data_IF_352396528403
#
_entry.id   IF_352396528403
#
_cell.length_a   1.000
_cell.length_b   1.000
_cell.length_c   1.000
_cell.angle_alpha   90.00
_cell.angle_beta   90.00
_cell.angle_gamma   90.00
#
_symmetry.space_group_name_H-M   'P 1'
#
loop_
_entity.id
_entity.type
_entity.pdbx_description
1 polymer ?
#
# COMPACT_ATOMS: atom_id res chain seq x y z
N UNK A 1 9.88 25.22 26.17
CA UNK A 1 10.13 23.86 26.58
C UNK A 1 9.22 22.90 25.97
N UNK A 2 7.71 23.33 26.53
CA UNK A 2 6.54 22.07 26.47
C UNK A 2 5.88 22.36 25.65
N UNK A 3 5.44 23.84 25.90
CA UNK A 3 4.50 24.14 24.33
C UNK A 3 4.80 23.46 23.13
N UNK A 4 5.90 23.39 23.14
CA UNK A 4 7.07 22.80 21.91
C UNK A 4 6.41 21.39 21.87
N UNK A 5 6.50 20.54 23.01
CA UNK A 5 6.11 19.23 22.97
C UNK A 5 4.53 18.70 22.52
N UNK A 6 3.51 19.59 22.60
CA UNK A 6 2.33 19.48 22.37
C UNK A 6 2.25 19.75 20.72
N UNK A 7 2.94 20.98 20.28
CA UNK A 7 2.90 21.06 19.24
C UNK A 7 4.19 20.21 18.08
N UNK A 8 5.04 19.56 18.84
CA UNK A 8 5.39 18.04 18.27
C UNK A 8 4.86 16.94 18.30
N UNK A 9 4.10 16.78 19.42
CA UNK A 9 3.38 15.37 19.22
C UNK A 9 1.93 15.97 18.16
N UNK A 10 1.30 17.19 18.22
CA UNK A 10 0.75 17.22 16.92
C UNK A 10 1.47 17.14 15.75
N UNK A 11 2.61 17.33 15.46
CA UNK A 11 3.48 17.30 14.06
C UNK A 11 3.25 15.60 13.64
N UNK A 12 3.89 15.04 14.98
CA UNK A 12 3.98 13.78 15.27
C UNK A 12 2.87 13.20 14.95
N UNK A 13 1.71 13.13 15.38
CA UNK A 13 0.64 12.44 14.84
C UNK A 13 0.06 13.44 13.85
N UNK A 14 0.12 14.48 13.21
CA UNK A 14 -0.39 14.56 12.22
C UNK A 14 0.65 14.46 10.78
N UNK A 15 1.38 13.78 11.03
CA UNK A 15 2.07 13.18 10.36
C UNK A 15 2.34 11.16 10.07
N UNK A 16 2.10 11.02 11.35
CA UNK A 16 2.10 9.63 11.68
C UNK A 16 0.52 8.73 11.31
N UNK A 17 -0.42 9.57 11.34
CA UNK A 17 -1.95 9.28 10.41
C UNK A 17 -1.90 9.59 8.96
N UNK A 18 -0.81 10.72 8.64
CA UNK A 18 -1.13 10.97 7.22
C UNK A 18 -0.22 9.79 6.68
N UNK A 19 1.01 8.99 7.59
CA UNK A 19 2.05 8.42 7.28
C UNK A 19 1.27 6.64 7.33
N UNK A 20 0.20 6.54 7.89
CA UNK A 20 -0.15 4.93 7.39
C UNK A 20 -1.69 5.10 7.34
N UNK A 21 -2.76 6.36 7.07
CA UNK A 21 -3.54 6.47 5.90
C UNK A 21 -2.84 5.69 4.78
N UNK A 22 -1.48 6.26 4.46
CA UNK A 22 -1.05 5.73 3.06
C UNK A 22 -0.20 4.37 3.12
N UNK A 23 0.14 3.69 4.50
CA UNK A 23 1.64 3.08 4.78
C UNK A 23 1.13 1.68 5.27
N UNK A 24 -0.14 1.44 6.03
CA UNK A 24 -0.69 0.11 6.52
C UNK A 24 -1.86 -0.47 5.35
N UNK A 25 -2.27 0.40 4.72
CA UNK A 25 -3.16 0.05 3.87
C UNK A 25 -3.17 -1.53 2.44
N UNK A 26 -1.77 -1.67 2.50
CA UNK A 26 -1.58 -2.71 1.82
C UNK A 26 -1.19 -4.05 2.51
N UNK A 27 -0.64 -3.80 3.50
CA UNK A 27 -1.10 -5.05 4.49
C UNK A 27 -1.86 -5.10 5.95
N UNK A 28 -2.69 -4.71 5.78
CA UNK A 28 -3.99 -5.40 7.16
C UNK A 28 -4.77 -5.04 6.17
N UNK A 29 -4.66 -5.90 4.95
CA UNK A 29 -6.27 -7.18 5.09
C UNK A 29 -5.81 -8.07 6.09
N UNK A 30 -5.77 -7.49 7.38
CA UNK A 30 -6.08 -9.02 8.33
C UNK A 30 -6.87 -9.92 7.21
N UNK A 31 -6.21 -11.59 6.73
CA UNK A 31 -7.11 -12.37 6.82
C UNK A 31 -8.12 -11.99 7.97
N UNK A 32 -9.29 -11.40 7.70
CA UNK A 32 -10.60 -12.01 8.00
C UNK A 32 -10.32 -13.06 6.98
N UNK A 33 -9.63 -14.30 7.25
CA UNK A 33 -10.29 -15.75 7.56
C UNK A 33 -11.57 -15.32 8.29
N UNK A 34 -12.51 -15.11 7.40
CA UNK A 34 -13.95 -15.73 7.80
C UNK A 34 -13.47 -17.25 7.86
N UNK A 35 -13.30 -17.43 9.31
CA UNK A 35 -13.54 -18.43 10.00
C UNK A 35 -14.83 -18.60 9.71
N UNK A 36 -15.15 -19.50 8.49
CA UNK A 36 -16.17 -19.67 7.65
C UNK A 36 -16.53 -21.26 8.68
N UNK A 37 -17.11 -20.76 10.21
CA UNK A 37 -17.43 -21.63 10.70
C UNK A 37 -19.05 -22.42 9.67
N UNK A 38 -18.09 -23.69 9.69
CA UNK A 38 -19.55 -24.84 9.25
C UNK A 38 -21.29 -24.25 9.14
N UNK A 39 -21.52 -23.73 8.73
CA UNK A 39 -23.43 -24.27 8.49
C UNK A 39 -23.97 -23.57 7.57
N UNK A 40 -24.08 -24.61 6.76
CA UNK A 40 -25.30 -24.68 5.92
C UNK A 40 -25.33 -23.85 4.93
N UNK A 41 -25.21 -23.80 3.43
CA UNK A 41 -25.66 -23.25 2.26
C UNK A 41 -26.09 -22.24 2.15
N UNK A 42 -26.23 -21.50 0.86
CA UNK A 42 -25.78 -19.95 0.39
C UNK A 42 -26.85 -19.24 1.05
N UNK A 43 -26.32 -18.00 2.06
CA UNK A 43 -27.02 -16.92 1.61
C UNK A 43 -27.08 -16.45 0.62
N UNK A 44 -27.86 -16.64 -0.33
CA UNK A 44 -28.03 -15.72 -1.54
C UNK A 44 -28.33 -14.52 -1.17
N UNK A 45 -27.04 -13.28 -1.17
CA UNK A 45 -27.52 -11.81 -1.03
C UNK A 45 -28.06 -11.33 -2.68
N UNK A 46 -29.15 -12.25 -3.27
CA UNK A 46 -29.63 -11.35 -3.75
C UNK A 46 -29.99 -9.75 -3.53
N UNK A 47 -28.79 -8.91 -3.94
CA UNK A 47 -29.79 -7.97 -3.57
C UNK A 47 -30.39 -7.11 -4.32
N UNK A 48 -31.79 -7.29 -3.90
CA UNK A 48 -33.28 -6.79 -4.58
C UNK A 48 -33.79 -5.63 -3.12
N UNK A 49 -32.84 -5.63 -2.37
CA UNK A 49 -33.46 -4.85 -0.99
C UNK A 49 -32.30 -3.99 -0.13
N UNK A 50 -31.19 -3.91 -0.97
CA UNK A 50 -30.57 -2.91 -0.04
C UNK A 50 -30.75 -1.58 -0.92
N UNK A 51 -30.54 -0.39 -0.20
CA UNK A 51 -30.40 0.91 -0.63
C UNK A 51 -29.50 1.11 -1.89
N UNK A 52 -30.13 1.63 -3.17
CA UNK A 52 -28.93 1.79 -4.04
C UNK A 52 -28.14 2.42 -3.75
N UNK A 53 -28.13 3.36 -2.90
CA UNK A 53 -26.96 4.26 -2.50
C UNK A 53 -25.92 3.62 -1.75
N UNK A 54 -26.02 2.56 -1.29
CA UNK A 54 -25.15 1.39 -0.62
C UNK A 54 -24.04 0.99 -1.83
N UNK A 55 -24.43 1.19 -3.27
CA UNK A 55 -23.63 1.05 -4.25
C UNK A 55 -22.67 2.35 -4.20
N UNK A 56 -22.93 3.24 -3.75
CA UNK A 56 -21.90 4.32 -4.14
C UNK A 56 -21.12 4.67 -2.11
N UNK A 57 -21.89 4.07 -1.41
CA UNK A 57 -21.22 4.12 -0.13
C UNK A 57 -20.51 2.88 0.17
N UNK A 58 -19.55 3.25 1.21
CA UNK A 58 -18.62 2.32 1.97
C UNK A 58 -19.11 1.35 2.75
N UNK A 59 -19.21 -0.04 3.06
CA UNK A 59 -20.60 -0.49 3.79
C UNK A 59 -19.54 -1.44 4.70
N UNK A 60 -18.24 -1.69 4.36
CA UNK A 60 -17.31 -2.97 5.05
C UNK A 60 -16.55 -2.42 6.03
N UNK A 61 -17.10 -1.56 6.76
CA UNK A 61 -16.83 -1.21 8.11
C UNK A 61 -16.83 0.18 8.36
N UNK A 62 -16.21 0.57 9.56
CA UNK A 62 -16.63 2.33 10.17
C UNK A 62 -15.28 2.62 10.71
N UNK A 63 -15.75 4.05 10.78
CA UNK A 63 -14.13 4.75 11.63
C UNK A 63 -14.73 4.89 12.63
N UNK A 64 -13.22 4.94 13.63
CA UNK A 64 -13.40 5.08 14.97
C UNK A 64 -13.06 6.74 15.21
N UNK A 65 -12.27 7.54 13.89
CA UNK A 65 -12.38 8.60 13.99
C UNK A 65 -12.36 9.14 12.27
N UNK A 66 -12.95 10.54 12.19
CA UNK A 66 -13.21 11.03 10.85
C UNK A 66 -13.58 10.23 9.83
N UNK A 67 -14.83 10.06 10.41
CA UNK A 67 -15.66 8.84 9.55
C UNK A 67 -16.15 8.97 8.32
N UNK A 68 -16.60 10.56 8.77
CA UNK A 68 -17.03 11.33 8.20
C UNK A 68 -16.52 11.67 6.55
N UNK A 69 -15.31 11.83 6.67
CA UNK A 69 -14.27 12.42 6.00
C UNK A 69 -13.54 11.39 5.13
N UNK A 70 -13.45 9.31 6.00
CA UNK A 70 -13.35 8.54 5.32
C UNK A 70 -14.53 8.00 4.87
N UNK A 71 -15.48 8.14 5.08
CA UNK A 71 -16.94 7.65 3.88
C UNK A 71 -16.90 8.44 2.65
N UNK A 72 -16.31 9.89 2.71
CA UNK A 72 -16.67 10.76 1.57
C UNK A 72 -15.25 10.66 0.99
N UNK A 73 -14.51 10.48 1.39
CA UNK A 73 -13.33 9.98 0.31
C UNK A 73 -13.36 8.93 -0.75
N UNK A 74 -14.49 7.95 -0.05
CA UNK A 74 -14.60 6.54 -0.66
C UNK A 74 -16.14 6.46 -0.98
N UNK A 75 -16.99 7.71 -1.36
CA UNK A 75 -18.08 7.54 -1.86
C UNK A 75 -17.42 7.88 -3.23
N UNK A 76 -18.22 6.52 -4.43
CA UNK A 76 -18.00 7.15 -5.88
C UNK A 76 -19.50 7.31 -6.02
N UNK A 77 -19.73 8.79 -6.68
CA UNK A 77 -20.47 9.40 -7.31
C UNK A 77 -20.39 8.66 -8.97
N UNK A 78 -21.85 7.32 -9.54
CA UNK A 78 -21.90 7.20 -10.47
C UNK A 78 -23.29 6.94 -11.55
N UNK A 79 -23.44 7.21 -12.58
CA UNK A 79 -25.18 6.11 -13.18
C UNK A 79 -24.84 5.14 -13.78
N UNK A 80 -25.40 3.99 -12.59
CA UNK A 80 -25.73 2.93 -12.43
C UNK A 80 -26.03 2.20 -13.67
N UNK A 81 -27.09 3.09 -14.81
CA UNK A 81 -27.52 2.47 -15.66
C UNK A 81 -26.48 2.58 -17.12
N UNK A 82 -25.71 3.50 -17.50
CA UNK A 82 -24.80 3.77 -17.63
C UNK A 82 -23.65 2.76 -17.63
N UNK A 83 -23.48 2.54 -16.37
CA UNK A 83 -22.36 1.54 -16.18
C UNK A 83 -22.70 0.20 -16.68
N UNK A 84 -24.23 -0.54 -16.69
CA UNK A 84 -24.82 -1.60 -17.32
C UNK A 84 -24.70 -1.72 -18.97
N UNK A 85 -25.08 -0.26 -19.71
CA UNK A 85 -25.08 -0.28 -20.67
C UNK A 85 -23.28 -0.13 -21.29
N UNK A 86 -22.35 0.83 -20.59
CA UNK A 86 -21.07 0.33 -20.90
C UNK A 86 -20.50 -0.85 -21.18
N UNK A 87 -20.97 -2.05 -19.76
CA UNK A 87 -20.56 -3.09 -19.88
C UNK A 87 -21.17 -3.93 -20.91
N UNK A 88 -22.47 -3.95 -21.28
CA UNK A 88 -23.09 -4.35 -22.25
C UNK A 88 -22.58 -4.26 -24.06
N UNK A 89 -22.43 -2.99 -23.25
CA UNK A 89 -21.33 -2.71 -24.99
C UNK A 89 -20.29 -3.21 -25.17
N UNK A 90 -19.06 -3.26 -24.25
CA UNK A 90 -17.70 -3.47 -24.51
C UNK A 90 -17.60 -4.99 -24.35
N UNK A 91 -18.66 -6.10 -23.68
CA UNK A 91 -19.08 -7.68 -24.12
C UNK A 91 -19.59 -7.64 -25.95
N UNK A 92 -20.18 -7.29 -26.07
CA UNK A 92 -21.35 -7.46 -27.23
C UNK A 92 -22.37 -8.42 -26.60
N UNK A 93 -22.74 -8.14 -24.94
CA UNK A 93 -23.92 -8.58 -24.91
C UNK A 93 -25.44 -7.70 -25.18
N UNK A 94 -26.12 -8.43 -25.10
CA UNK A 94 -27.89 -7.40 -25.11
C UNK A 94 -27.93 -6.01 -23.92
N UNK A 95 -27.87 -7.16 -23.13
CA UNK A 95 -28.18 -6.20 -21.42
C UNK A 95 -27.36 -6.48 -20.53
N UNK A 96 -26.67 -6.45 -19.16
CA UNK A 96 -26.39 -6.74 -17.55
C UNK A 96 -28.01 -7.12 -17.22
N UNK A 97 -28.06 -8.50 -16.71
CA UNK A 97 -28.87 -9.04 -16.24
C UNK A 97 -29.25 -8.75 -14.37
N UNK A 98 -28.36 -8.12 -13.77
CA UNK A 98 -27.16 -8.40 -12.74
C UNK A 98 -25.98 -7.60 -11.89
N UNK A 99 -26.24 -7.01 -11.22
CA UNK A 99 -24.87 -6.16 -10.68
C UNK A 99 -24.63 -6.22 -9.48
N UNK A 100 -23.68 -6.97 -9.00
CA UNK A 100 -23.57 -7.07 -7.47
C UNK A 100 -22.25 -6.52 -6.78
N UNK A 101 -21.93 -5.48 -5.62
CA UNK A 101 -21.20 -5.07 -5.21
C UNK A 101 -20.24 -6.40 -4.63
N UNK A 102 -19.35 -6.90 -5.52
CA UNK A 102 -18.65 -8.24 -4.41
C UNK A 102 -17.07 -7.60 -3.57
N UNK A 103 -17.12 -6.71 -3.83
CA UNK A 103 -15.97 -6.01 -2.47
C UNK A 103 -15.30 -4.53 -2.33
N UNK A 104 -15.38 -4.16 -1.42
CA UNK A 104 -15.08 -2.59 -1.63
C UNK A 104 -13.69 -2.49 -0.75
N UNK A 105 -12.48 -2.35 -1.69
CA UNK A 105 -11.01 -1.98 -0.66
C UNK A 105 -11.36 -0.92 -0.10
N UNK A 106 -9.30 -0.38 0.03
CA UNK A 106 -9.98 0.57 0.92
C UNK A 106 -10.16 1.98 -0.62
N UNK A 107 -9.72 1.59 -1.44
CA UNK A 107 -9.11 2.17 -2.57
C UNK A 107 -10.04 2.30 -4.18
N UNK A 108 -11.00 1.18 -3.77
CA UNK A 108 -12.09 0.93 -5.28
C UNK A 108 -13.47 0.02 -4.93
N UNK A 109 -14.13 0.44 -5.35
CA UNK A 109 -15.18 -0.46 -5.42
C UNK A 109 -15.13 -1.47 -6.47
N UNK A 110 -15.83 -2.54 -6.48
CA UNK A 110 -15.53 -3.93 -7.38
C UNK A 110 -16.91 -4.62 -7.60
N UNK A 111 -17.79 -4.65 -8.13
CA UNK A 111 -18.42 -5.07 -8.81
C UNK A 111 -18.95 -6.05 -10.16
N UNK A 112 -19.40 -7.28 -9.87
CA UNK A 112 -19.44 -8.09 -10.48
C UNK A 112 -20.58 -8.20 -11.54
N UNK A 113 -20.69 -7.89 -12.63
CA UNK A 113 -21.99 -7.72 -13.62
C UNK A 113 -22.18 -8.82 -14.55
N UNK A 114 -23.43 -9.51 -14.52
CA UNK A 114 -23.64 -10.71 -15.54
C UNK A 114 -24.48 -10.46 -16.26
N UNK A 115 -24.21 -10.56 -17.55
CA UNK A 115 -24.99 -10.59 -18.67
C UNK A 115 -26.20 -11.14 -18.77
N UNK A 116 -26.52 -10.74 -19.94
CA UNK A 116 -27.97 -11.85 -20.52
C UNK A 116 -27.69 -13.09 -20.97
N UNK A 117 -25.90 -13.40 -21.57
CA UNK A 117 -25.71 -14.54 -22.18
C UNK A 117 -25.15 -14.93 -21.08
N UNK A 118 -24.97 -14.73 -20.03
CA UNK A 118 -24.71 -15.86 -18.84
C UNK A 118 -23.01 -14.96 -18.51
N UNK A 119 -22.50 -14.58 -19.08
CA UNK A 119 -21.10 -14.04 -19.22
C UNK A 119 -21.09 -13.11 -17.87
N UNK A 120 -19.78 -13.51 -17.14
CA UNK A 120 -19.80 -12.36 -15.78
C UNK A 120 -18.16 -11.86 -16.09
N UNK A 121 -18.34 -9.90 -16.34
CA UNK A 121 -17.50 -9.06 -15.72
C UNK A 121 -17.11 -8.84 -14.29
N UNK A 122 -15.82 -8.10 -14.44
CA UNK A 122 -15.76 -7.02 -13.29
C UNK A 122 -15.31 -5.46 -13.64
N UNK A 123 -16.49 -4.76 -13.00
CA UNK A 123 -16.30 -4.03 -12.84
C UNK A 123 -15.37 -2.96 -11.80
N UNK A 124 -14.31 -2.17 -11.94
CA UNK A 124 -13.65 -1.39 -10.95
C UNK A 124 -13.99 -0.20 -11.49
N UNK A 125 -14.37 0.69 -9.91
CA UNK A 125 -14.31 1.94 -10.00
C UNK A 125 -13.39 2.36 -8.88
N UNK A 126 -12.37 3.30 -9.26
CA UNK A 126 -11.19 3.97 -7.99
C UNK A 126 -12.34 4.70 -7.33
N UNK A 127 -12.05 4.93 -5.85
CA UNK A 127 -12.27 5.91 -4.62
C UNK A 127 -11.55 6.97 -5.07
N UNK A 128 -12.22 8.32 -4.83
CA UNK A 128 -11.45 9.72 -4.76
C UNK A 128 -9.85 9.09 -3.78
N UNK A 129 -9.65 8.76 -2.86
CA UNK A 129 -8.57 8.78 -2.54
C UNK A 129 -7.69 7.33 -3.05
N UNK A 130 -7.94 6.96 -4.55
CA UNK A 130 -7.27 5.87 -4.56
C UNK A 130 -5.36 6.48 -5.31
N UNK A 131 -5.35 7.48 -5.28
CA UNK A 131 -4.43 8.22 -5.92
C UNK A 131 -4.36 9.26 -6.86
N UNK A 132 -3.50 9.85 -7.70
CA UNK A 132 -3.49 11.06 -8.29
C UNK A 132 -4.83 10.74 -9.34
N UNK A 133 -6.25 11.61 -9.49
CA UNK A 133 -6.77 11.19 -10.58
C UNK A 133 -6.38 10.96 -11.96
N UNK A 134 -6.79 10.08 -12.94
CA UNK A 134 -6.50 9.80 -14.39
C UNK A 134 -5.32 8.95 -14.66
N UNK A 135 -3.91 9.05 -13.51
CA UNK A 135 -2.89 8.87 -13.56
C UNK A 135 -3.02 7.29 -13.03
N UNK A 136 -4.34 7.12 -12.02
CA UNK A 136 -3.80 5.61 -11.08
C UNK A 136 -4.96 4.46 -12.05
N UNK A 137 -5.87 5.24 -12.68
CA UNK A 137 -6.21 3.77 -14.19
C UNK A 137 -5.50 3.57 -14.69
N UNK A 138 -5.37 4.69 -15.43
CA UNK A 138 -4.58 5.09 -17.08
C UNK A 138 -2.94 3.67 -16.80
N UNK A 139 -2.64 3.85 -15.19
CA UNK A 139 -1.24 3.44 -15.10
C UNK A 139 -1.64 1.96 -14.95
N UNK A 140 -2.61 1.18 -14.23
CA UNK A 140 -3.29 0.35 -14.00
C UNK A 140 -3.79 -0.35 -15.51
N UNK A 141 -4.21 -0.07 -16.33
CA UNK A 141 -4.47 -0.38 -17.73
C UNK A 141 -3.28 -0.81 -18.35
N UNK A 142 -2.57 0.37 -19.17
CA UNK A 142 -1.34 0.08 -19.53
C UNK A 142 -0.38 -0.64 -18.66
N UNK A 143 -0.99 -0.79 -17.67
CA UNK A 143 0.61 -2.17 -17.03
C UNK A 143 -0.36 -3.82 -17.14
N UNK A 144 -1.84 -3.58 -17.05
CA UNK A 144 -2.27 -5.09 -17.67
C UNK A 144 -2.04 -5.84 -18.95
N UNK A 145 -1.97 -4.41 -19.62
CA UNK A 145 -1.92 -4.59 -21.53
C UNK A 145 -0.53 -4.83 -21.55
N UNK A 146 0.34 -4.23 -20.92
CA UNK A 146 1.82 -4.57 -21.13
C UNK A 146 2.11 -6.05 -20.39
N UNK A 147 1.37 -6.54 -19.84
CA UNK A 147 1.44 -7.88 -18.84
C UNK A 147 1.20 -8.56 -20.02
N UNK A 148 -0.08 -8.89 -20.34
CA UNK A 148 -0.58 -9.62 -21.55
C UNK A 148 -0.21 -9.75 -22.44
N UNK A 149 0.12 -8.75 -23.68
CA UNK A 149 0.65 -8.90 -24.26
C UNK A 149 2.46 -9.13 -25.10
N UNK A 150 2.60 -7.98 -24.13
CA UNK A 150 4.41 -7.87 -24.43
C UNK A 150 4.93 -9.10 -23.34
N UNK A 151 4.86 -9.25 -22.14
CA UNK A 151 5.34 -10.06 -21.33
C UNK A 151 4.34 -11.93 -21.07
N UNK A 152 3.35 -12.05 -21.81
CA UNK A 152 2.22 -13.20 -22.15
C UNK A 152 2.11 -13.57 -20.46
N UNK A 153 1.31 -13.11 -19.90
CA UNK A 153 1.18 -13.17 -18.26
C UNK A 153 -0.51 -13.29 -18.39
N UNK A 154 -0.88 -14.42 -17.50
CA UNK A 154 -2.11 -14.06 -17.46
C UNK A 154 -2.87 -13.26 -16.31
N UNK A 155 -2.61 -12.22 -17.26
CA UNK A 155 -3.36 -11.02 -16.43
C UNK A 155 -4.87 -10.76 -16.65
N UNK A 156 -5.92 -10.67 -16.37
CA UNK A 156 -7.41 -10.29 -16.74
C UNK A 156 -7.22 -9.25 -17.88
N UNK A 157 -8.02 -9.79 -19.09
CA UNK A 157 -8.35 -9.19 -20.28
C UNK A 157 -9.29 -7.35 -20.42
N UNK A 158 -8.55 -6.25 -20.23
CA UNK A 158 -9.59 -5.30 -19.84
C UNK A 158 -10.61 -5.06 -21.43
N UNK A 159 -12.02 -5.14 -21.44
CA UNK A 159 -12.65 -4.90 -22.19
C UNK A 159 -13.19 -3.43 -22.50
N UNK A 160 -12.84 -2.82 -21.52
CA UNK A 160 -13.24 -0.89 -21.44
C UNK A 160 -12.90 -0.30 -20.56
N UNK A 161 -12.22 1.00 -20.48
CA UNK A 161 -11.69 1.39 -19.37
C UNK A 161 -12.21 3.28 -19.43
N UNK A 162 -12.10 4.06 -18.41
CA UNK A 162 -11.71 5.62 -18.69
C UNK A 162 -11.47 5.69 -17.35
N UNK A 163 -10.17 6.86 -17.34
CA UNK A 163 -9.79 7.60 -16.46
C UNK A 163 -9.70 8.86 -16.45
N UNK A 164 -10.56 9.50 -17.44
CA UNK A 164 -10.83 10.81 -17.49
C UNK A 164 -12.45 10.83 -16.55
N UNK A 165 -13.12 10.90 -15.71
CA UNK A 165 -14.11 10.68 -15.24
C UNK A 165 -15.50 12.14 -15.63
N UNK A 166 -14.58 13.44 -16.08
CA UNK A 166 -15.19 14.37 -16.65
C UNK A 166 -15.55 14.28 -18.24
N UNK A 167 -15.08 13.17 -18.92
CA UNK A 167 -14.86 13.20 -20.44
C UNK A 167 -15.93 12.31 -20.54
N UNK A 168 -16.55 11.19 -19.16
CA UNK A 168 -17.31 10.17 -19.37
C UNK A 168 -18.82 9.94 -19.11
N UNK A 169 -19.77 9.57 -19.77
CA UNK A 169 -20.87 9.63 -18.87
C UNK A 169 -21.23 8.95 -17.57
N UNK A 170 -20.67 7.89 -16.88
CA UNK A 170 -20.76 7.15 -15.89
C UNK A 170 -20.83 7.95 -15.04
N UNK A 171 -19.53 9.73 -15.14
CA UNK A 171 -18.92 10.20 -13.93
C UNK A 171 -17.83 10.01 -12.75
N UNK A 172 -17.44 9.09 -13.16
CA UNK A 172 -16.42 7.86 -12.69
C UNK A 172 -15.39 7.64 -13.13
N UNK A 173 -14.33 7.19 -12.83
CA UNK A 173 -13.13 6.68 -13.97
C UNK A 173 -13.90 4.81 -13.57
N UNK A 174 -13.07 4.20 -14.56
CA UNK A 174 -13.61 2.80 -14.70
C UNK A 174 -12.69 1.99 -15.27
N UNK A 175 -12.70 0.48 -15.10
CA UNK A 175 -12.11 -0.56 -15.60
C UNK A 175 -13.11 -1.51 -15.79
N UNK A 176 -13.56 -2.07 -16.97
CA UNK A 176 -14.60 -3.14 -17.52
C UNK A 176 -13.47 -4.25 -17.80
N UNK A 177 -13.30 -5.37 -17.00
CA UNK A 177 -12.45 -6.46 -17.54
C UNK A 177 -13.13 -8.10 -16.84
N UNK A 178 -11.74 -9.10 -17.66
CA UNK A 178 -12.47 -10.24 -17.20
C UNK A 178 -12.38 -10.68 -15.46
N UNK A 179 -13.78 -11.37 -15.51
CA UNK A 179 -13.51 -12.00 -14.41
C UNK A 179 -12.77 -13.49 -14.51
N UNK A 180 -11.85 -13.38 -13.62
CA UNK A 180 -10.83 -14.40 -13.67
C UNK A 180 -11.55 -15.40 -13.04
N UNK A 181 -11.63 -17.13 -13.85
CA UNK A 181 -12.02 -18.15 -12.98
C UNK A 181 -10.74 -18.81 -12.03
N UNK A 182 -11.33 -19.04 -11.05
CA UNK A 182 -10.06 -19.74 -10.10
C UNK A 182 -11.14 -19.54 -8.38
N UNK A 183 -9.39 -19.99 -7.34
CA UNK A 183 -10.01 -20.18 -6.25
C UNK A 183 -9.19 -19.38 -5.56
N UNK A 184 -8.85 -18.12 -4.65
CA UNK A 184 -7.98 -17.54 -4.26
C UNK A 184 -6.64 -18.85 -3.56
N UNK A 185 -5.88 -18.66 -3.64
CA UNK A 185 -4.90 -19.40 -3.29
C UNK A 185 -4.77 -19.75 -1.76
N UNK A 186 -4.87 -18.68 -0.74
CA UNK A 186 -5.05 -18.51 0.77
C UNK A 186 -6.13 -19.68 0.88
N UNK A 187 -7.40 -19.60 0.38
CA UNK A 187 -8.12 -20.28 0.68
C UNK A 187 -7.75 -22.02 0.56
N UNK A 188 -6.87 -22.25 -0.30
CA UNK A 188 -6.82 -23.97 -0.56
C UNK A 188 -5.53 -24.22 -0.27
N UNK A 189 -4.52 -23.35 0.29
CA UNK A 189 -3.03 -23.53 0.49
C UNK A 189 -2.81 -24.69 1.25
N UNK A 190 -3.39 -24.44 3.05
CA UNK A 190 -3.65 -25.38 3.56
C UNK A 190 -3.70 -26.39 3.81
N UNK A 191 -4.95 -26.73 2.61
CA UNK A 191 -5.04 -28.42 1.96
C UNK A 191 -4.32 -28.96 0.85
N UNK A 192 -4.04 -28.14 0.83
CA UNK A 192 -2.83 -28.64 -0.85
C UNK A 192 -2.13 -29.56 -0.73
N UNK A 193 -1.69 -30.68 -0.90
CA UNK A 193 -0.81 -31.03 -1.27
C UNK A 193 0.87 -30.62 -1.61
N UNK A 194 1.76 -31.62 -1.49
CA UNK A 194 3.61 -30.81 -1.62
C UNK A 194 3.81 -31.03 -2.81
N UNK A 195 3.39 -31.34 -3.30
CA UNK A 195 3.44 -31.37 -4.86
C UNK A 195 3.01 -30.35 -6.18
N UNK A 196 1.39 -30.34 -5.61
CA UNK A 196 0.86 -29.34 -5.92
C UNK A 196 0.97 -27.62 -5.69
N UNK A 197 1.57 -27.64 -4.43
CA UNK A 197 2.21 -26.55 -3.60
C UNK A 197 3.66 -26.07 -4.21
N UNK A 198 4.34 -26.88 -5.29
CA UNK A 198 5.40 -27.28 -5.88
C UNK A 198 5.03 -26.70 -7.44
N UNK A 199 4.30 -27.19 -8.04
CA UNK A 199 3.84 -26.15 -9.27
C UNK A 199 2.98 -25.02 -9.55
N UNK A 200 2.56 -24.61 -8.30
CA UNK A 200 2.33 -23.43 -8.16
C UNK A 200 3.54 -22.45 -8.28
N UNK A 201 4.22 -22.71 -7.40
CA UNK A 201 5.52 -22.50 -7.08
C UNK A 201 6.29 -21.95 -8.61
N UNK A 202 6.39 -23.17 -9.18
CA UNK A 202 6.79 -22.90 -10.72
C UNK A 202 6.43 -21.83 -11.66
N UNK A 203 4.80 -21.91 -11.26
CA UNK A 203 4.10 -20.72 -12.06
C UNK A 203 4.42 -19.01 -11.36
N UNK A 204 4.96 -18.93 -10.17
CA UNK A 204 5.00 -18.16 -9.58
C UNK A 204 6.61 -17.35 -9.94
N UNK A 205 7.70 -18.33 -9.91
CA UNK A 205 8.78 -18.18 -10.45
C UNK A 205 9.16 -18.21 -11.68
N UNK A 206 7.60 -18.24 -12.68
CA UNK A 206 8.01 -18.18 -14.39
C UNK A 206 7.48 -16.75 -14.29
N UNK A 207 6.35 -16.28 -13.85
CA UNK A 207 6.08 -15.10 -13.56
C UNK A 207 6.82 -13.87 -13.37
N UNK A 208 7.79 -13.68 -12.22
CA UNK A 208 8.84 -13.13 -11.59
C UNK A 208 9.95 -13.13 -12.50
N UNK A 209 10.68 -14.53 -13.26
CA UNK A 209 11.17 -14.47 -14.20
C UNK A 209 11.38 -13.15 -15.25
N UNK A 210 10.08 -13.44 -16.00
CA UNK A 210 9.45 -12.77 -16.89
C UNK A 210 9.35 -11.38 -17.02
N UNK A 211 8.71 -10.86 -15.36
CA UNK A 211 9.27 -9.61 -15.55
C UNK A 211 10.44 -8.93 -15.34
N UNK A 212 11.35 -9.97 -14.00
CA UNK A 212 12.92 -9.16 -13.55
C UNK A 212 13.55 -9.43 -15.00
N UNK A 213 12.92 -9.63 -16.40
CA UNK A 213 14.10 -9.83 -17.25
C UNK A 213 13.53 -8.52 -18.08
N UNK A 214 12.81 -7.71 -18.02
CA UNK A 214 12.30 -6.88 -18.52
C UNK A 214 13.10 -5.56 -17.87
N UNK A 215 13.91 -4.87 -18.37
CA UNK A 215 14.11 -3.42 -17.21
C UNK A 215 14.75 -2.26 -17.72
N UNK A 216 13.20 -1.67 -17.53
CA UNK A 216 12.63 -0.54 -18.21
C UNK A 216 14.10 0.64 -17.76
N UNK A 217 13.84 1.32 -18.84
CA UNK A 217 14.70 2.03 -19.23
C UNK A 217 14.81 3.93 -17.87
N UNK A 218 13.79 3.87 -17.88
CA UNK A 218 13.56 5.36 -16.69
C UNK A 218 12.85 4.51 -15.23
N UNK A 219 12.84 5.44 -14.48
CA UNK A 219 11.90 5.29 -13.05
C UNK A 219 10.53 6.28 -13.00
N UNK A 220 9.24 5.35 -12.55
CA UNK A 220 8.13 5.78 -12.78
C UNK A 220 7.40 4.71 -12.72
N UNK A 221 5.92 4.92 -13.61
CA UNK A 221 4.97 3.53 -14.05
C UNK A 221 5.05 3.74 -15.20
N UNK A 222 4.28 2.32 -15.31
CA UNK A 222 3.88 2.59 -17.22
C UNK A 222 2.49 3.07 -17.64
N UNK A 223 2.66 4.01 -18.88
CA UNK A 223 1.31 4.46 -19.39
C UNK A 223 1.30 3.97 -20.84
N UNK A 224 0.35 4.19 -21.30
CA UNK A 224 -0.29 4.77 -22.85
C UNK A 224 0.45 6.27 -23.10
N UNK A 225 1.10 5.80 -24.22
CA UNK A 225 1.97 7.53 -24.63
C UNK A 225 1.05 8.70 -24.72
N UNK A 226 -0.68 8.29 -25.05
CA UNK A 226 -1.78 9.57 -25.28
C UNK A 226 -2.11 9.80 -23.92
N UNK A 227 -1.72 9.25 -22.73
CA UNK A 227 -2.05 9.72 -20.76
C UNK A 227 -0.78 10.43 -20.46
N UNK A 228 -0.09 10.64 -21.13
CA UNK A 228 1.39 11.28 -20.92
C UNK A 228 1.19 12.97 -21.44
N UNK A 229 1.61 13.62 -20.78
CA UNK A 229 1.87 15.35 -21.67
C UNK A 229 3.18 14.85 -23.01
N UNK A 230 2.61 15.55 -23.17
CA UNK A 230 3.26 15.61 -25.20
C UNK A 230 5.18 16.31 -25.24
N UNK A 231 5.35 16.43 -24.12
CA UNK A 231 6.53 16.62 -23.65
C UNK A 231 7.49 15.54 -23.01
N UNK A 232 6.69 14.13 -23.14
CA UNK A 232 7.73 12.78 -22.66
C UNK A 232 8.36 12.45 -23.82
N UNK A 233 9.84 11.80 -23.72
CA UNK A 233 11.07 11.50 -24.43
C UNK A 233 10.44 10.25 -25.10
N UNK A 234 10.07 10.45 -26.39
CA UNK A 234 10.05 9.54 -27.25
C UNK A 234 11.07 8.37 -27.62
N UNK A 235 12.25 9.07 -28.07
CA UNK A 235 13.30 8.52 -28.42
C UNK A 235 13.98 7.26 -27.33
N UNK A 236 14.06 7.92 -26.39
CA UNK A 236 14.83 6.61 -25.09
C UNK A 236 14.24 5.56 -25.54
N UNK A 237 14.58 4.46 -25.22
CA UNK A 237 14.50 3.12 -25.27
C UNK A 237 12.97 2.72 -24.22
N UNK A 238 12.05 2.08 -23.88
CA UNK A 238 11.35 1.35 -23.03
C UNK A 238 11.79 0.91 -22.06
N UNK A 239 12.16 -0.19 -22.76
CA UNK A 239 13.13 -1.18 -21.90
C UNK A 239 14.22 -1.76 -22.30
N UNK A 240 14.83 -2.56 -21.73
CA UNK A 240 15.93 -3.87 -22.45
C UNK A 240 15.21 -4.94 -21.95
N UNK A 241 14.96 -6.24 -23.43
CA UNK A 241 14.60 -7.50 -22.98
C UNK A 241 15.49 -8.38 -22.66
N UNK A 242 15.21 -9.68 -22.33
CA UNK A 242 15.85 -10.66 -21.86
C UNK A 242 17.16 -10.93 -22.73
N UNK A 243 17.35 -10.90 -23.85
CA UNK A 243 18.47 -11.11 -24.56
C UNK A 243 18.99 -9.91 -24.87
N UNK A 244 18.89 -8.63 -24.07
CA UNK A 244 19.91 -7.55 -24.00
C UNK A 244 19.37 -6.42 -25.27
N UNK A 245 18.01 -6.00 -25.89
CA UNK A 245 17.78 -5.52 -27.05
C UNK A 245 16.84 -4.38 -26.36
N UNK A 246 17.56 -3.40 -26.71
CA UNK A 246 16.33 -2.21 -26.31
C UNK A 246 15.32 -1.79 -27.29
N UNK A 247 14.28 -1.68 -26.60
CA UNK A 247 12.75 -1.97 -26.97
C UNK A 247 12.49 -0.46 -26.89
N UNK A 248 11.83 -0.17 -28.36
CA UNK A 248 11.31 1.20 -28.51
C UNK A 248 9.58 0.66 -28.38
N UNK A 249 8.93 1.69 -27.62
CA UNK A 249 7.29 1.59 -27.46
C UNK A 249 6.79 2.38 -28.13
N UNK A 250 6.08 2.26 -29.25
CA UNK A 250 4.76 3.60 -29.76
C UNK A 250 3.23 3.60 -29.06
N UNK A 251 3.36 2.51 -27.92
CA UNK A 251 2.62 2.57 -27.05
C UNK A 251 2.47 3.31 -26.26
N UNK A 252 3.50 2.49 -25.43
CA UNK A 252 3.83 2.59 -23.93
C UNK A 252 4.81 3.78 -23.31
N UNK A 253 4.89 4.48 -22.31
CA UNK A 253 5.71 5.09 -22.03
C UNK A 253 5.57 5.11 -20.27
N UNK A 254 6.68 5.82 -19.92
CA UNK A 254 6.62 6.11 -18.46
C UNK A 254 6.83 7.30 -18.02
N UNK A 255 5.98 7.38 -17.28
CA UNK A 255 5.26 8.39 -16.40
C UNK A 255 5.79 8.95 -14.83
N UNK A 256 5.22 9.68 -14.39
CA UNK A 256 5.20 10.13 -12.50
C UNK A 256 4.74 8.63 -12.12
N UNK A 257 5.29 8.05 -11.45
CA UNK A 257 5.45 7.17 -10.20
C UNK A 257 3.83 7.10 -9.35
N UNK A 258 3.24 6.01 -9.31
CA UNK A 258 2.25 5.74 -8.53
C UNK A 258 2.52 5.59 -7.07
N UNK A 259 4.19 5.06 -6.76
CA UNK A 259 4.18 4.75 -5.65
C UNK A 259 4.12 5.01 -3.93
N UNK A 260 4.04 4.20 -2.86
CA UNK A 260 4.28 4.05 -1.76
C UNK A 260 4.65 3.26 -0.98
N UNK A 261 6.16 3.40 0.00
CA UNK A 261 7.19 2.04 -0.15
C UNK A 261 7.40 2.18 1.27
N UNK A 262 7.80 0.85 1.74
CA UNK A 262 9.17 0.37 2.26
C UNK A 262 9.28 -1.35 3.07
N UNK A 263 10.33 -2.04 3.41
CA UNK A 263 10.45 -3.23 3.57
C UNK A 263 10.60 -3.86 4.67
N UNK A 264 11.47 -5.12 4.75
CA UNK A 264 11.28 -6.01 5.37
C UNK A 264 12.66 -6.92 6.56
N UNK A 265 12.89 -7.42 7.47
CA UNK A 265 14.10 -8.47 8.18
C UNK A 265 13.85 -9.40 8.61
N UNK A 266 14.89 -9.69 9.32
CA UNK A 266 15.38 -11.94 9.33
C UNK A 266 14.67 -11.51 10.53
N UNK A 267 13.79 -12.90 10.62
CA UNK A 267 12.41 -13.23 11.32
C UNK A 267 12.79 -14.11 12.62
N UNK A 268 13.21 -14.06 13.79
CA UNK A 268 13.39 -15.16 14.81
C UNK A 268 11.91 -15.88 15.61
N UNK A 269 11.94 -16.59 16.34
CA UNK A 269 10.38 -17.13 16.46
C UNK A 269 10.67 -16.64 17.81
N UNK A 270 9.20 -16.33 18.80
CA UNK A 270 9.55 -15.83 19.84
C UNK A 270 10.30 -16.48 20.88
N UNK A 271 10.74 -16.35 21.69
CA UNK A 271 12.09 -16.49 22.46
C UNK A 271 11.10 -17.60 24.03
N UNK A 272 9.54 -16.86 23.87
CA UNK A 272 8.80 -17.45 24.52
C UNK A 272 7.58 -18.22 24.23
N UNK A 273 8.15 -18.78 23.14
CA UNK A 273 6.96 -19.66 22.22
C UNK A 273 6.58 -20.89 23.70
N UNK A 274 7.78 -21.78 23.91
CA UNK A 274 7.55 -22.95 24.67
C UNK A 274 5.87 -22.50 25.89
N UNK A 275 6.24 -21.07 26.03
CA UNK A 275 5.31 -20.90 27.40
C UNK A 275 3.64 -20.33 27.04
N UNK A 276 3.76 -19.90 25.69
CA UNK A 276 2.39 -19.31 25.04
C UNK A 276 1.49 -20.49 25.25
N UNK A 277 0.21 -19.96 25.01
CA UNK A 277 -0.80 -21.11 25.02
C UNK A 277 -1.07 -21.60 23.38
N UNK A 278 -1.71 -23.06 23.09
CA UNK A 278 -1.45 -23.66 22.06
C UNK A 278 -1.99 -23.56 20.76
N UNK A 279 -3.16 -21.89 21.00
CA UNK A 279 -3.57 -20.88 19.19
C UNK A 279 -2.14 -20.31 19.27
N UNK A 280 -1.47 -19.50 20.29
CA UNK A 280 -0.58 -18.36 20.05
C UNK A 280 0.60 -19.06 19.40
N UNK A 281 0.86 -20.41 20.25
CA UNK A 281 2.16 -21.51 19.53
C UNK A 281 1.65 -21.72 18.24
N UNK A 282 0.46 -21.83 17.85
CA UNK A 282 0.36 -22.50 16.21
C UNK A 282 0.63 -21.19 15.47
N UNK A 283 0.01 -19.83 15.76
CA UNK A 283 0.19 -18.97 14.86
C UNK A 283 1.61 -18.65 15.03
N UNK A 284 2.34 -18.52 16.29
CA UNK A 284 3.67 -17.92 16.08
C UNK A 284 4.44 -19.03 15.12
N UNK A 285 4.51 -20.02 15.24
CA UNK A 285 4.93 -21.32 14.15
C UNK A 285 4.72 -21.42 12.83
N UNK A 286 3.47 -20.49 12.46
CA UNK A 286 2.68 -20.45 11.20
C UNK A 286 3.52 -18.89 10.71
N UNK A 287 3.55 -18.07 11.32
CA UNK A 287 4.48 -17.28 11.06
C UNK A 287 6.10 -17.38 10.97
N UNK A 288 6.46 -17.72 11.82
CA UNK A 288 7.85 -18.28 11.43
C UNK A 288 7.96 -19.32 10.64
N UNK A 289 7.33 -20.29 9.94
CA UNK A 289 6.93 -20.91 8.65
C UNK A 289 6.66 -19.93 7.09
N UNK A 290 5.83 -18.92 7.80
CA UNK A 290 5.73 -18.06 6.14
C UNK A 290 7.01 -17.40 5.74
N UNK A 291 7.44 -16.86 7.37
CA UNK A 291 8.92 -15.85 6.85
C UNK A 291 10.47 -16.29 6.69
N UNK A 292 10.22 -18.04 7.24
CA UNK A 292 11.50 -18.81 6.58
C UNK A 292 10.99 -19.23 4.77
N UNK A 293 10.20 -19.67 4.72
CA UNK A 293 9.17 -19.53 3.04
C UNK A 293 9.99 -18.58 2.72
N UNK A 294 9.75 -17.23 3.04
CA UNK A 294 10.03 -15.91 2.33
C UNK A 294 12.11 -15.90 2.69
N UNK A 295 12.43 -16.32 3.65
CA UNK A 295 13.87 -16.70 3.24
C UNK A 295 14.53 -17.40 2.70
N UNK A 296 13.64 -18.63 2.45
CA UNK A 296 13.58 -19.72 0.99
C UNK A 296 13.70 -19.16 -0.01
N UNK A 297 12.74 -18.13 -0.52
CA UNK A 297 12.88 -17.36 -1.37
C UNK A 297 13.92 -16.31 -1.94
N UNK A 298 14.45 -15.26 -0.99
CA UNK A 298 15.28 -14.61 -1.03
C UNK A 298 16.41 -15.77 -1.58
N UNK A 299 17.08 -17.00 -0.75
CA UNK A 299 17.75 -17.85 -0.84
C UNK A 299 17.55 -18.48 -2.72
N UNK A 300 16.99 -18.11 -3.00
CA UNK A 300 16.35 -18.87 -4.19
C UNK A 300 16.50 -17.52 -5.38
N UNK A 301 16.55 -16.25 -5.22
CA UNK A 301 16.55 -15.64 -5.51
C UNK A 301 17.99 -14.98 -5.98
N UNK A 302 19.09 -15.69 -5.01
CA UNK A 302 20.68 -15.49 -4.95
C UNK A 302 20.83 -16.28 -5.95
N UNK A 303 20.37 -17.70 -5.66
CA UNK A 303 20.41 -18.91 -6.61
C UNK A 303 20.27 -18.18 -7.86
N UNK A 304 19.29 -18.07 -8.65
CA UNK A 304 18.60 -17.95 -10.22
C UNK A 304 18.41 -16.48 -10.56
N UNK A 305 18.18 -15.41 -9.66
CA UNK A 305 18.53 -13.70 -10.27
C UNK A 305 19.36 -13.23 -9.04
N UNK A 306 20.44 -13.28 -9.31
CA UNK A 306 21.51 -12.66 -8.41
C UNK A 306 20.95 -11.53 -8.35
N UNK A 307 20.71 -10.31 -9.78
CA UNK A 307 20.59 -9.21 -9.35
C UNK A 307 19.39 -8.90 -8.99
N UNK A 308 17.92 -9.44 -8.87
CA UNK A 308 16.75 -9.26 -7.99
C UNK A 308 17.25 -9.39 -6.49
N UNK A 309 18.42 -10.59 -6.28
CA UNK A 309 18.69 -10.52 -5.05
C UNK A 309 19.85 -9.58 -4.01
N UNK A 310 19.94 -8.99 -5.56
CA UNK A 310 21.19 -7.69 -5.13
C UNK A 310 20.27 -6.33 -4.60
N UNK A 311 19.16 -6.25 -5.83
CA UNK A 311 18.35 -5.17 -5.67
C UNK A 311 17.82 -5.23 -4.01
N UNK A 312 16.73 -6.86 -3.76
CA UNK A 312 15.98 -6.78 -2.51
C UNK A 312 17.72 -6.62 -1.54
N UNK A 313 18.32 -6.70 -1.38
CA UNK A 313 19.73 -6.78 -0.19
C UNK A 313 20.28 -5.44 -0.44
N UNK A 314 20.26 -4.99 -1.17
CA UNK A 314 20.38 -2.86 -1.65
C UNK A 314 19.57 -2.25 -0.53
N UNK A 315 18.51 -2.35 -0.44
CA UNK A 315 17.63 -1.64 0.75
C UNK A 315 18.20 -1.01 1.53
N UNK A 316 18.99 -1.68 2.42
CA UNK A 316 19.89 -0.86 3.60
C UNK A 316 20.93 -0.73 3.53
N UNK A 317 21.33 -0.16 2.45
CA UNK A 317 22.41 0.39 2.23
C UNK A 317 22.45 2.05 2.15
N UNK A 318 23.19 2.85 2.50
CA UNK A 318 23.13 4.02 2.74
C UNK A 318 22.99 4.56 1.40
N UNK A 319 23.19 4.36 -0.20
CA UNK A 319 22.68 4.48 -1.13
C UNK A 319 21.51 4.44 -1.45
N UNK A 320 21.01 3.51 -1.43
CA UNK A 320 19.54 3.27 -1.53
C UNK A 320 18.38 4.61 -0.29
N UNK A 321 18.97 4.67 1.03
CA UNK A 321 18.43 5.49 1.77
C UNK A 321 18.39 6.73 1.92
N UNK A 322 19.57 7.08 0.59
CA UNK A 322 20.06 8.19 0.55
C UNK A 322 18.84 9.03 -0.99
N UNK A 323 18.60 7.71 -1.61
CA UNK A 323 17.97 7.92 -2.57
C UNK A 323 16.10 8.17 -2.70
N UNK A 324 15.65 7.08 -1.44
CA UNK A 324 14.46 7.54 -0.82
C UNK A 324 14.02 8.40 0.17
N UNK A 325 15.29 9.07 1.01
CA UNK A 325 14.83 9.44 2.66
C UNK A 325 14.10 11.11 1.76
N UNK A 326 15.04 11.27 0.97
CA UNK A 326 14.43 13.43 0.60
C UNK A 326 13.08 12.97 -0.18
N UNK A 327 12.40 11.47 -0.59
CA UNK A 327 10.97 11.68 -1.31
C UNK A 327 10.62 11.73 0.73
N UNK A 328 10.86 11.42 1.42
CA UNK A 328 9.93 11.16 2.90
C UNK A 328 10.69 12.51 3.24
N UNK A 329 11.48 13.25 2.89
CA UNK A 329 11.80 14.58 3.64
C UNK A 329 10.30 15.75 3.18
N UNK A 330 9.37 15.47 2.33
CA UNK A 330 8.22 16.28 1.78
C UNK A 330 7.34 15.42 3.03
N UNK A 331 7.55 14.22 3.58
CA UNK A 331 6.34 13.78 3.92
C UNK A 331 6.74 12.97 5.88
N UNK A 332 8.04 13.19 5.95
CA UNK A 332 8.42 12.98 7.25
C UNK A 332 9.89 13.86 7.98
N UNK A 333 9.64 14.14 9.01
CA UNK A 333 10.54 16.07 9.12
C UNK A 333 11.99 15.75 8.77
N UNK A 334 12.68 16.89 9.15
CA UNK A 334 13.87 17.33 9.11
C UNK A 334 15.04 16.67 9.85
N UNK A 335 14.87 16.55 10.75
CA UNK A 335 15.72 15.53 12.06
C UNK A 335 16.07 14.35 11.68
N UNK A 336 15.56 13.72 10.92
CA UNK A 336 15.96 11.78 10.33
C UNK A 336 16.76 12.27 9.11
N UNK A 337 16.35 13.04 8.58
CA UNK A 337 17.17 13.34 7.25
C UNK A 337 18.44 13.55 7.65
N UNK A 338 18.28 15.07 8.60
CA UNK A 338 20.01 15.96 9.35
C UNK A 338 20.91 14.80 9.71
N UNK A 339 20.09 13.56 10.37
CA UNK A 339 21.19 12.15 11.31
C UNK A 339 21.29 11.57 10.03
N UNK A 340 20.68 11.25 9.04
CA UNK A 340 21.32 10.42 7.76
C UNK A 340 22.56 11.05 7.11
N UNK A 341 21.82 12.33 6.93
CA UNK A 341 23.17 13.11 6.24
C UNK A 341 24.18 13.48 7.18
N UNK A 342 24.43 13.70 8.42
CA UNK A 342 25.33 13.38 8.84
C UNK A 342 26.15 11.81 8.99
N UNK A 343 25.56 10.52 8.70
CA UNK A 343 26.25 9.30 8.95
C UNK A 343 26.85 9.68 7.15
N UNK A 344 26.29 9.87 6.41
CA UNK A 344 26.40 10.07 5.10
C UNK A 344 27.87 11.15 5.00
N UNK A 345 27.75 12.09 5.60
CA UNK A 345 29.39 12.08 5.74
C UNK A 345 30.49 12.11 6.34
N UNK A 346 29.91 10.86 7.52
CA UNK A 346 30.98 10.15 7.89
C UNK A 346 31.35 8.95 7.18
N UNK A 347 30.49 8.82 6.51
CA UNK A 347 31.25 7.55 5.48
C UNK A 347 31.45 7.95 4.07
N UNK A 348 31.43 8.88 3.87
CA UNK A 348 31.53 10.05 2.38
C UNK A 348 32.87 9.33 1.38
N UNK A 349 33.71 9.00 2.18
CA UNK A 349 35.34 8.51 1.46
C UNK A 349 34.76 7.35 1.26
N UNK A 350 34.11 6.42 2.00
CA UNK A 350 33.86 4.95 1.35
C UNK A 350 32.92 5.05 0.42
N UNK A 351 32.08 6.01 0.00
CA UNK A 351 31.10 6.02 -1.07
C UNK A 351 31.43 6.42 -2.23
N UNK A 352 32.24 7.54 -2.26
CA UNK A 352 33.11 7.86 -3.57
C UNK A 352 34.23 7.53 -3.68
N UNK A 353 35.45 6.60 -3.10
CA UNK A 353 36.57 6.13 -3.22
C UNK A 353 37.55 6.90 -2.99
N UNK A 354 38.55 6.60 -2.85
CA UNK A 354 39.69 6.92 -2.51
C UNK A 354 40.36 8.09 -3.51
N UNK A 355 41.07 9.16 -3.18
CA UNK A 355 41.55 10.38 -3.92
C UNK A 355 42.31 9.53 -4.53
N UNK A 356 43.43 10.71 -5.76
CA UNK A 356 44.45 10.37 -6.16
C UNK A 356 45.80 10.36 -5.09
N UNK A 357 45.29 10.93 -4.02
CA UNK A 357 46.40 10.94 -2.88
C UNK A 357 45.27 9.64 -1.64
N UNK A 358 46.06 8.39 -1.38
CA UNK A 358 45.01 7.85 -0.83
C UNK A 358 44.30 7.99 0.88
N UNK A 359 44.83 8.95 1.36
CA UNK A 359 44.07 9.94 2.42
C UNK A 359 42.75 10.54 2.36
N UNK A 360 42.26 11.10 1.22
CA UNK A 360 41.22 12.09 0.89
C UNK A 360 40.21 11.48 0.13
N UNK A 361 38.79 11.93 -0.04
CA UNK A 361 38.21 11.30 -0.77
C UNK A 361 38.07 11.57 -2.08
N UNK A 362 37.75 11.12 -3.28
CA UNK A 362 37.68 11.85 -4.02
C UNK A 362 36.89 12.84 -4.66
N UNK A 363 36.27 13.15 -3.56
CA UNK A 363 35.13 14.74 -3.67
C UNK A 363 35.15 14.89 -2.15
N UNK A 364 35.00 16.76 -2.24
CA UNK A 364 34.71 16.75 -1.03
C UNK A 364 33.10 16.23 -0.75
N UNK A 365 32.93 16.58 0.84
CA UNK A 365 31.23 16.56 1.14
C UNK A 365 30.53 18.03 0.90
N UNK A 366 29.27 17.58 -0.10
CA UNK A 366 29.05 19.04 -0.57
C UNK A 366 28.38 19.71 0.70
N UNK A 367 27.27 19.43 1.59
CA UNK A 367 27.64 19.75 2.60
C UNK A 367 28.05 20.39 3.43
N UNK A 368 27.90 21.55 4.22
CA UNK A 368 28.67 22.36 5.87
C UNK A 368 27.62 22.26 6.75
N UNK A 369 28.21 22.13 7.72
CA UNK A 369 27.00 21.80 8.88
C UNK A 369 27.96 22.65 10.00
N UNK A 370 27.56 23.55 10.66
CA UNK A 370 27.94 24.35 11.69
C UNK A 370 27.79 23.56 13.35
N UNK A 371 28.83 23.38 14.06
CA UNK A 371 28.35 23.33 15.23
C UNK A 371 27.23 23.50 16.35
N UNK A 372 26.64 24.67 15.50
CA UNK A 372 25.24 25.04 16.44
C UNK A 372 23.93 24.31 15.57
N UNK A 373 24.32 23.70 14.22
CA UNK A 373 23.36 23.04 13.57
C UNK A 373 23.33 21.66 14.06
N UNK A 374 24.40 21.01 14.19
CA UNK A 374 24.35 19.53 14.27
C UNK A 374 23.66 19.84 16.08
N UNK A 375 23.77 20.40 17.16
CA UNK A 375 23.41 20.44 18.41
C UNK A 375 21.92 20.41 18.24
N UNK A 376 21.83 21.81 17.29
CA UNK A 376 20.30 21.35 17.36
C UNK A 376 19.43 19.95 17.11
N UNK A 377 20.03 19.67 15.93
CA UNK A 377 19.94 18.44 15.25
C UNK A 377 19.66 17.34 16.07
N UNK A 378 20.82 17.45 17.14
CA UNK A 378 20.82 16.35 18.03
C UNK A 378 19.68 16.72 19.17
N UNK A 379 19.27 17.86 19.55
CA UNK A 379 18.18 18.06 20.43
C UNK A 379 16.84 17.64 19.68
N UNK A 380 16.84 17.97 18.53
CA UNK A 380 15.03 17.74 17.54
C UNK A 380 15.21 16.23 17.66
N UNK A 381 16.74 15.50 17.52
CA UNK A 381 16.57 13.81 17.39
C UNK A 381 15.62 13.46 18.72
N UNK A 382 16.51 13.86 19.75
CA UNK A 382 15.57 13.72 21.47
C UNK A 382 14.83 13.59 21.52
N UNK A 383 13.98 15.30 20.93
CA UNK A 383 12.39 15.71 21.06
C UNK A 383 11.74 14.44 20.43
N UNK A 384 12.06 13.80 19.57
CA UNK A 384 11.46 12.99 18.36
C UNK A 384 11.59 11.74 19.46
N UNK A 385 12.42 11.36 19.67
CA UNK A 385 12.38 9.32 20.31
C UNK A 385 11.42 9.88 21.43
N UNK A 386 11.56 11.53 22.44
CA UNK A 386 10.46 10.98 23.28
C UNK A 386 9.09 11.08 23.22
N UNK A 387 9.01 12.05 21.74
CA UNK A 387 7.21 12.10 21.10
C UNK A 387 7.08 10.11 20.71
N UNK A 388 7.65 9.30 19.88
CA UNK A 388 7.73 8.45 20.06
C UNK A 388 7.27 7.38 21.67
N UNK A 389 7.97 7.40 22.15
CA UNK A 389 7.38 6.77 23.35
C UNK A 389 6.29 6.93 23.88
N UNK A 390 5.97 8.06 24.21
CA UNK A 390 4.52 8.74 24.40
C UNK A 390 3.35 8.42 23.10
N UNK A 391 3.72 8.02 22.13
CA UNK A 391 2.90 7.52 21.57
C UNK A 391 2.75 6.13 21.77
N UNK A 392 3.34 4.98 22.07
CA UNK A 392 3.52 3.56 22.31
C UNK A 392 2.85 3.66 23.33
N UNK A 393 2.78 4.82 24.23
CA UNK A 393 1.72 4.59 25.61
C UNK A 393 0.50 4.91 25.58
N UNK A 394 0.48 5.99 24.80
CA UNK A 394 -0.96 6.28 23.81
C UNK A 394 -1.29 4.79 23.51
N UNK A 395 -1.10 4.53 22.78
CA UNK A 395 -1.44 3.01 21.86
C UNK A 395 -1.70 1.90 22.56
N UNK A 396 -0.89 2.10 23.44
CA UNK A 396 -1.25 0.81 24.65
C UNK A 396 -2.32 0.92 26.13
N UNK A 397 -2.44 2.01 25.99
CA UNK A 397 -3.56 2.65 26.48
C UNK A 397 -5.18 2.42 25.90
N UNK A 398 -4.95 2.99 24.27
CA UNK A 398 -6.18 2.81 23.71
C UNK A 398 -6.23 1.66 23.04
N UNK A 399 -5.71 0.51 22.90
CA UNK A 399 -5.94 -0.61 21.75
C UNK A 399 -5.58 -0.26 20.35
N UNK A 400 -5.20 0.75 19.79
CA UNK A 400 -5.84 1.44 19.03
C UNK A 400 -4.81 0.74 17.25
N UNK A 401 -4.27 0.01 17.85
CA UNK A 401 -3.48 -0.73 16.92
C UNK A 401 -3.95 -1.81 15.85
N UNK A 402 -4.87 -2.32 16.25
CA UNK A 402 -6.19 -3.20 15.78
C UNK A 402 -5.94 -2.93 14.11
N UNK A 403 -6.29 -1.54 14.02
CA UNK A 403 -6.16 -0.92 12.53
C UNK A 403 -5.67 0.27 12.60
N UNK A 404 -4.70 0.63 12.01
CA UNK A 404 -4.24 2.25 12.02
C UNK A 404 -5.30 2.79 11.67
N UNK A 405 -6.00 2.96 10.65
CA UNK A 405 -6.74 4.00 10.02
C UNK A 405 -7.76 3.96 10.50
N UNK A 406 -8.10 3.62 11.83
CA UNK A 406 -9.33 3.54 12.23
C UNK A 406 -10.76 2.53 12.03
N UNK A 407 -10.20 1.90 11.64
CA UNK A 407 -11.46 0.92 10.75
C UNK A 407 -11.25 -0.32 11.43
N UNK A 408 -12.70 -0.52 11.56
CA UNK A 408 -13.59 -1.81 12.52
C UNK A 408 -14.31 -2.25 11.94
N UNK A 409 -14.81 -3.60 12.25
CA UNK A 409 -16.15 -4.26 11.91
C UNK A 409 -17.71 -3.47 12.15
N UNK A 410 -18.27 -3.09 11.34
CA UNK A 410 -19.47 -2.21 12.05
C UNK A 410 -20.31 -2.93 13.15
N UNK A 411 -20.02 -4.31 13.61
CA UNK A 411 -20.80 -4.78 14.80
C UNK A 411 -19.88 -4.74 15.87
N UNK A 412 -18.34 -4.16 15.66
CA UNK A 412 -17.55 -3.69 16.94
C UNK A 412 -17.33 -2.64 17.44
N UNK A 413 -17.74 -1.82 15.91
CA UNK A 413 -17.82 -0.29 16.27
C UNK A 413 -18.12 0.69 17.75
N UNK A 414 -19.14 -0.25 18.26
CA UNK A 414 -19.92 0.13 19.32
C UNK A 414 -18.93 -0.12 20.68
N UNK A 415 -18.52 -1.26 20.37
CA UNK A 415 -17.43 -1.40 21.69
C UNK A 415 -15.88 -0.91 21.62
N UNK A 416 -15.48 -0.72 20.28
CA UNK A 416 -14.41 -0.27 19.77
C UNK A 416 -14.01 1.07 20.70
N UNK A 417 -15.08 1.72 19.90
CA UNK A 417 -14.96 3.10 20.11
C UNK A 417 -15.31 3.51 22.16
N UNK A 418 -16.06 2.59 22.67
CA UNK A 418 -15.91 2.90 24.06
C UNK A 418 -14.17 2.27 24.95
N UNK A 419 -13.89 1.57 23.85
CA UNK A 419 -12.16 1.17 24.32
C UNK A 419 -11.46 2.07 24.22
N UNK A 420 -11.45 3.07 23.00
CA UNK A 420 -11.13 4.50 22.77
C UNK A 420 -11.04 5.29 23.28
N UNK A 421 -12.81 5.88 23.70
CA UNK A 421 -12.97 6.98 24.86
C UNK A 421 -12.39 6.68 26.29
N UNK A 422 -12.11 5.64 26.57
CA UNK A 422 -11.71 5.12 28.23
C UNK A 422 -9.97 5.32 28.40
N UNK A 423 -9.64 4.63 26.97
CA UNK A 423 -7.98 4.95 26.84
C UNK A 423 -7.43 6.52 26.57
N UNK A 424 -8.24 7.27 26.25
CA UNK A 424 -8.10 8.02 25.66
C UNK A 424 -7.92 9.48 26.88
N UNK A 425 -9.21 8.72 27.66
CA UNK A 425 -9.22 9.48 29.21
C UNK A 425 -7.91 9.03 30.16
N UNK A 426 -7.38 8.02 30.23
CA UNK A 426 -6.92 7.45 31.15
C UNK A 426 -5.38 8.11 30.39
N UNK A 427 -4.66 8.09 28.90
CA UNK A 427 -3.92 8.81 28.67
C UNK A 427 -3.89 10.17 29.09
N UNK A 428 -5.14 11.40 29.12
CA UNK A 428 -5.03 12.42 29.39
C UNK A 428 -5.24 12.33 31.00
N UNK A 429 -4.97 11.65 32.07
CA UNK A 429 -5.31 11.69 33.66
C UNK A 429 -3.73 11.50 33.72
N UNK A 430 -3.22 10.59 32.80
CA UNK A 430 -1.77 10.47 33.58
C UNK A 430 -1.09 11.72 32.60
N UNK A 431 -1.03 12.09 31.24
CA UNK A 431 -0.10 13.34 30.61
C UNK A 431 -0.65 14.61 30.69
N UNK A 432 -1.58 14.99 31.28
CA UNK A 432 -2.50 16.33 31.19
C UNK A 432 -2.46 16.96 32.61
N UNK A 433 -1.15 17.30 33.37
CA UNK A 433 -1.69 18.83 34.45
C UNK A 433 -2.74 19.55 34.80
N UNK A 434 -3.00 19.67 34.04
CA UNK A 434 -3.64 20.97 34.27
C UNK A 434 -5.30 21.13 32.58
N UNK A 435 -5.98 21.75 33.33
CA UNK A 435 -7.35 21.94 31.77
C UNK A 435 -6.54 22.64 30.69
N UNK A 436 -5.53 23.29 30.59
CA UNK A 436 -5.08 23.95 29.40
C UNK A 436 -4.42 23.09 28.46
N UNK A 437 -3.55 22.42 28.77
CA UNK A 437 -2.79 20.30 29.04
C UNK A 437 -3.69 19.92 28.77
N UNK A 438 -4.97 19.31 28.94
CA UNK A 438 -5.65 18.78 28.11
C UNK A 438 -6.64 18.99 27.58
N UNK A 439 -6.61 20.46 26.82
CA UNK A 439 -7.42 21.03 25.57
C UNK A 439 -6.50 21.28 24.74
N UNK A 440 -4.87 21.53 25.08
CA UNK A 440 -3.87 20.91 23.91
C UNK A 440 -3.68 19.55 23.26
N UNK A 441 -3.83 18.37 24.46
CA UNK A 441 -3.69 17.67 24.16
C UNK A 441 -4.52 16.48 23.05
N UNK A 442 -5.97 16.98 23.47
CA UNK A 442 -7.53 16.55 22.94
C UNK A 442 -7.44 17.09 21.30
N UNK A 443 -6.52 18.63 21.48
CA UNK A 443 -6.00 19.23 19.93
C UNK A 443 -5.33 18.72 19.02
N UNK A 444 -4.32 17.59 19.79
CA UNK A 444 -3.49 17.26 19.15
C UNK A 444 -4.01 15.83 18.72
N UNK A 445 -4.55 15.16 19.70
CA UNK A 445 -4.75 14.09 18.96
C UNK A 445 -6.31 14.21 18.22
N UNK A 446 -5.63 12.87 17.17
CA UNK A 446 -6.80 13.04 15.66
C UNK A 446 -7.62 12.19 16.12
N UNK A 447 -7.49 11.39 16.87
CA UNK A 447 -9.08 10.63 17.10
C UNK A 447 -10.23 11.02 17.90
N UNK A 448 -10.09 12.05 18.20
CA UNK A 448 -11.54 12.49 18.90
C UNK A 448 -11.80 13.66 17.94
N UNK A 449 -13.29 12.92 17.75
CA UNK A 449 -14.23 14.00 17.01
C UNK A 449 -14.77 14.90 17.95
#
# INVERSE_FOLDING_TARGET
MKATRGHFLRRILGATLSRRCTLHDTFMTAPFSSSISKRNEPEHIADSKHDLEALHRFTSGRWLWNERQQLACRYVNFDLSTLVQLAASATGSRSCTEVLKISEGQYNKVFQLTMNDGREIIAKLPNPNAGRPHFTTASEVATMDFLRNVLNLPVPRVYAWCSRASENPLGAEYILMEKQAGIVLTNVWDTMKGKQKVQILDQIVDIERRLAATKFSQFGSLYYKGDLPDNSDTTSPLYVDSTGNEVQSKTFGIGPTNHRSEDLGKVPLPPNLDSMDPDEQRKAKALHRAQTLHNLYLVRCLQVNETVFQAIQSQNTLRHQVSVVPGLVLMDYEPLLNDLLRDVKKEWAHIIGAGVDSNSPGMPFPLQFSDYEIRQQEQDGELWAQGVELMNAFVDDTGCFKHWDGRVRSEDYEKSRRELDEGVRRFLEREARNEEERRAWLKALPFVD
#
